data_IF_722146664950
#
_entry.id   IF_722146664950
#
_cell.length_a   1.000
_cell.length_b   1.000
_cell.length_c   1.000
_cell.angle_alpha   90.00
_cell.angle_beta   90.00
_cell.angle_gamma   90.00
#
_symmetry.space_group_name_H-M   'P 1'
#
loop_
_entity.id
_entity.type
_entity.pdbx_description
1 polymer ?
#
# COMPACT_ATOMS: atom_id res chain seq x y z
N UNK A 1 -12.38 -22.58 -5.56
CA UNK A 1 -11.85 -22.40 -4.61
C UNK A 1 -11.74 -20.86 -4.69
N UNK A 2 -12.37 -20.58 -3.64
CA UNK A 2 -12.91 -19.17 -3.12
C UNK A 2 -11.42 -18.99 -2.25
N UNK A 3 -10.51 -17.98 -2.56
CA UNK A 3 -9.38 -17.36 -1.86
C UNK A 3 -10.05 -16.44 -0.61
N UNK A 4 -10.20 -17.14 -0.04
CA UNK A 4 -10.31 -16.29 1.59
C UNK A 4 -8.90 -15.15 1.54
N UNK A 5 -9.25 -14.20 1.59
CA UNK A 5 -7.97 -13.05 1.48
C UNK A 5 -7.91 -13.27 3.15
N UNK A 6 -6.95 -13.88 3.61
CA UNK A 6 -6.23 -13.70 5.25
C UNK A 6 -6.39 -11.81 5.46
N UNK A 7 -7.00 -11.49 6.11
CA UNK A 7 -7.13 -9.70 6.60
C UNK A 7 -5.82 -10.04 7.41
N UNK A 8 -4.60 -9.94 6.44
CA UNK A 8 -3.11 -9.61 7.56
C UNK A 8 -3.44 -8.21 8.73
N UNK A 9 -4.50 -8.18 9.74
CA UNK A 9 -4.93 -7.39 10.73
C UNK A 9 -3.26 -7.23 11.31
N UNK A 10 -1.73 -6.63 10.95
CA UNK A 10 -1.45 -6.56 12.03
C UNK A 10 -1.58 -5.36 13.21
N UNK A 11 -1.72 -5.77 14.17
CA UNK A 11 -2.29 -4.91 15.46
C UNK A 11 -1.02 -4.03 15.19
N UNK A 12 -0.84 -2.57 15.13
CA UNK A 12 0.15 -1.89 15.60
C UNK A 12 0.04 -1.40 16.39
N UNK A 13 1.54 -1.45 17.46
CA UNK A 13 1.49 -1.04 18.61
C UNK A 13 2.28 0.54 18.60
N UNK A 14 0.98 1.26 19.31
CA UNK A 14 0.74 2.57 19.12
C UNK A 14 2.59 3.32 19.89
N UNK A 15 3.11 2.56 20.54
CA UNK A 15 4.28 3.10 20.86
C UNK A 15 5.89 3.35 20.34
N UNK A 16 5.63 2.44 19.04
CA UNK A 16 6.23 2.07 18.10
C UNK A 16 6.04 2.92 17.06
N UNK A 17 4.67 4.16 16.99
CA UNK A 17 4.82 4.59 15.79
C UNK A 17 4.10 6.32 16.33
N UNK A 18 4.18 6.85 15.20
CA UNK A 18 3.59 8.29 15.78
C UNK A 18 2.17 8.40 15.69
N UNK A 19 1.28 8.48 16.82
CA UNK A 19 0.34 8.95 17.04
C UNK A 19 -0.56 9.76 15.48
N UNK A 20 0.30 10.59 15.24
CA UNK A 20 -0.64 11.79 14.51
C UNK A 20 -0.40 10.88 12.88
N UNK A 21 0.94 10.15 13.04
CA UNK A 21 0.79 9.21 11.24
C UNK A 21 -0.25 7.90 11.17
N UNK A 22 -0.55 7.20 12.71
CA UNK A 22 -1.76 6.58 12.89
C UNK A 22 -3.61 7.11 12.76
N UNK A 23 -3.40 8.52 13.12
CA UNK A 23 -4.65 9.57 12.92
C UNK A 23 -5.21 9.88 11.43
N UNK A 24 -3.78 10.62 11.03
CA UNK A 24 -3.78 10.64 9.14
C UNK A 24 -4.23 9.61 8.88
N UNK A 25 -3.51 8.73 8.84
CA UNK A 25 -3.50 6.97 8.05
C UNK A 25 -5.23 6.96 8.00
N UNK A 26 -5.25 6.82 9.56
CA UNK A 26 -6.87 6.09 9.98
C UNK A 26 -8.19 7.00 9.05
N UNK A 27 -7.94 7.92 9.04
CA UNK A 27 -8.87 9.33 8.37
C UNK A 27 -8.70 8.83 6.45
N UNK A 28 -7.65 7.89 6.34
CA UNK A 28 -8.49 7.75 4.87
C UNK A 28 -8.75 6.91 4.47
N UNK A 29 -9.54 6.76 3.39
CA UNK A 29 -10.16 5.48 2.94
C UNK A 29 -9.13 4.44 1.82
N UNK A 30 -9.52 2.99 2.56
CA UNK A 30 -8.75 2.11 1.78
C UNK A 30 -7.79 2.68 0.34
N UNK A 31 -8.92 3.27 -0.54
CA UNK A 31 -8.20 3.17 -2.02
C UNK A 31 -7.16 4.43 -1.62
N UNK A 32 -7.57 5.17 -1.14
CA UNK A 32 -6.30 6.61 -1.03
C UNK A 32 -5.19 5.92 -0.20
N UNK A 33 -5.71 5.42 0.72
CA UNK A 33 -3.59 4.63 1.17
C UNK A 33 -3.44 3.90 0.25
N UNK A 34 -3.87 2.79 -0.66
CA UNK A 34 -3.46 1.98 -1.63
C UNK A 34 -3.01 3.13 -2.77
N UNK A 35 -3.77 4.24 -3.34
CA UNK A 35 -2.87 4.92 -4.06
C UNK A 35 -1.60 5.63 -3.52
N UNK A 36 -1.80 6.27 -2.43
CA UNK A 36 -0.04 6.55 -1.78
C UNK A 36 0.85 5.41 -1.99
N UNK A 37 0.45 4.41 -1.81
CA UNK A 37 1.50 2.48 -1.50
C UNK A 37 2.03 2.72 -2.95
N UNK A 38 1.10 2.98 -3.93
CA UNK A 38 0.91 3.00 -5.34
C UNK A 38 2.54 3.80 -5.98
N UNK A 39 1.73 4.97 -5.48
CA UNK A 39 2.91 6.37 -5.78
C UNK A 39 4.36 6.25 -4.88
N UNK A 40 4.51 6.16 -3.69
CA UNK A 40 5.67 5.80 -3.12
C UNK A 40 6.67 4.67 -3.65
N UNK A 41 5.84 3.13 -4.16
CA UNK A 41 6.63 1.87 -4.90
C UNK A 41 7.08 2.68 -6.13
N UNK A 42 6.13 3.58 -7.08
CA UNK A 42 6.57 3.98 -8.54
C UNK A 42 7.60 4.83 -8.10
N UNK A 43 8.12 6.00 -6.99
CA UNK A 43 9.02 6.63 -6.47
C UNK A 43 10.02 6.09 -6.79
N UNK A 44 9.94 5.08 -5.30
CA UNK A 44 11.09 4.46 -5.03
C UNK A 44 11.86 3.92 -6.47
N UNK A 45 10.55 3.02 -6.88
CA UNK A 45 11.65 1.94 -7.78
C UNK A 45 12.53 2.91 -9.01
N UNK A 46 11.70 4.01 -9.33
CA UNK A 46 11.91 5.08 -10.33
C UNK A 46 13.39 5.58 -9.85
N UNK A 47 13.48 6.29 -8.72
CA UNK A 47 14.82 6.46 -8.05
C UNK A 47 15.75 5.34 -8.28
N UNK A 48 15.67 4.13 -7.56
CA UNK A 48 16.76 2.96 -7.29
C UNK A 48 17.01 2.46 -8.97
N UNK A 49 15.79 2.49 -10.43
CA UNK A 49 16.47 1.63 -11.26
C UNK A 49 16.41 2.91 -12.37
N UNK A 50 15.98 4.13 -12.11
CA UNK A 50 15.75 5.22 -13.05
C UNK A 50 14.12 5.02 -14.04
N UNK A 51 13.36 3.91 -13.69
CA UNK A 51 12.10 3.94 -14.24
C UNK A 51 11.40 2.63 -13.50
N UNK A 52 10.29 2.92 -13.52
CA UNK A 52 9.35 1.63 -12.94
C UNK A 52 9.45 0.43 -13.53
N UNK A 53 9.50 -1.02 -12.84
CA UNK A 53 9.45 -2.07 -13.49
C UNK A 53 8.12 -2.59 -13.86
N UNK A 54 8.08 -2.65 -15.29
CA UNK A 54 6.51 -3.33 -15.98
C UNK A 54 6.07 -4.58 -15.32
N UNK A 55 7.48 -5.39 -15.14
CA UNK A 55 6.48 -6.55 -14.00
C UNK A 55 5.45 -6.21 -12.80
N UNK A 56 6.15 -5.10 -12.28
CA UNK A 56 5.52 -4.40 -10.85
C UNK A 56 4.01 -3.92 -11.32
N UNK A 57 3.84 -3.41 -12.58
CA UNK A 57 2.69 -2.45 -12.69
C UNK A 57 1.51 -3.64 -12.97
N UNK A 58 1.89 -4.85 -13.18
CA UNK A 58 0.88 -5.90 -13.36
C UNK A 58 0.51 -6.63 -11.58
N UNK A 59 1.68 -6.30 -10.83
CA UNK A 59 0.66 -7.01 -9.33
C UNK A 59 0.58 -6.02 -8.90
N UNK A 60 0.84 -4.74 -8.90
CA UNK A 60 -0.09 -3.63 -8.36
C UNK A 60 -1.46 -3.03 -8.83
N UNK A 61 -1.53 -2.87 -10.62
CA UNK A 61 -2.66 -2.52 -10.75
C UNK A 61 -3.93 -3.73 -10.35
N UNK A 62 -3.63 -5.19 -10.49
CA UNK A 62 -4.36 -6.24 -10.08
C UNK A 62 -5.55 -6.08 -8.77
N UNK A 63 -4.06 -5.65 -8.02
CA UNK A 63 -4.82 -5.26 -6.56
C UNK A 63 -5.46 -3.98 -6.17
N UNK A 64 -5.90 -3.07 -7.33
CA UNK A 64 -7.01 -2.08 -7.04
C UNK A 64 -7.65 -2.24 -7.49
N UNK A 65 -8.04 -3.02 -8.42
CA UNK A 65 -9.76 -3.57 -8.91
C UNK A 65 -10.14 -4.81 -8.14
N UNK A 66 -9.54 -5.08 -7.27
CA UNK A 66 -10.30 -6.47 -6.32
C UNK A 66 -11.02 -6.02 -4.85
N UNK A 67 -10.62 -4.58 -4.96
CA UNK A 67 -11.56 -3.55 -3.96
C UNK A 67 -12.33 -2.62 -4.18
#
# INVERSE_FOLDING_TARGET
MERKIAKVVNHVKMDDEDALDVLFWRSKSMAERLQEVVRLRKNYFTWLNGAFPEKMTKVITTRINDF
#
